data_IF_338453989195
#
_entry.id   IF_338453989195
#
_cell.length_a   1.000
_cell.length_b   1.000
_cell.length_c   1.000
_cell.angle_alpha   90.00
_cell.angle_beta   90.00
_cell.angle_gamma   90.00
#
_symmetry.space_group_name_H-M   'P 1'
#
loop_
_entity.id
_entity.type
_entity.pdbx_description
1 polymer ?
#
# COMPACT_ATOMS: atom_id res chain seq x y z
N UNK A 1 35.77 -19.88 31.85
CA UNK A 1 34.98 -19.00 31.95
C UNK A 1 35.27 -17.41 31.01
N UNK A 2 36.59 -17.33 30.24
CA UNK A 2 36.73 -16.41 29.73
C UNK A 2 36.70 -16.96 28.15
N UNK A 3 36.55 -17.91 27.71
CA UNK A 3 36.17 -18.45 25.90
C UNK A 3 35.16 -18.95 26.05
N UNK A 4 33.65 -18.91 27.02
CA UNK A 4 32.36 -18.34 27.02
C UNK A 4 31.89 -17.24 26.64
N UNK A 5 32.55 -16.25 27.52
CA UNK A 5 32.48 -14.57 27.12
C UNK A 5 32.47 -14.13 25.59
N UNK A 6 33.26 -15.17 24.91
CA UNK A 6 33.74 -14.60 23.65
C UNK A 6 32.88 -15.18 23.08
N UNK A 7 31.82 -16.10 22.85
CA UNK A 7 31.02 -16.73 22.02
C UNK A 7 29.64 -15.99 22.20
N UNK A 8 29.09 -15.83 23.31
CA UNK A 8 28.45 -15.23 23.51
C UNK A 8 28.02 -13.68 22.90
N UNK A 9 29.64 -13.36 22.60
CA UNK A 9 29.58 -11.82 22.25
C UNK A 9 29.77 -11.75 20.62
N UNK A 10 29.70 -12.58 20.22
CA UNK A 10 29.89 -12.89 18.26
C UNK A 10 28.68 -13.26 18.25
N UNK A 11 27.82 -14.20 19.20
CA UNK A 11 26.04 -14.34 18.38
C UNK A 11 25.69 -13.14 18.65
N UNK A 12 25.63 -11.69 19.10
CA UNK A 12 25.02 -11.02 19.68
C UNK A 12 25.33 -9.92 18.63
N UNK A 13 26.60 -10.10 17.99
CA UNK A 13 26.87 -9.28 16.93
C UNK A 13 26.12 -9.72 15.37
N UNK A 14 25.81 -11.15 15.24
CA UNK A 14 25.48 -12.02 14.33
C UNK A 14 23.94 -11.54 13.89
N UNK A 15 22.97 -11.08 15.45
CA UNK A 15 22.16 -10.62 15.43
C UNK A 15 21.61 -9.56 14.83
N UNK A 16 22.78 -8.72 14.77
CA UNK A 16 22.27 -6.98 14.71
C UNK A 16 22.60 -6.97 12.97
N UNK A 17 22.69 -7.80 12.22
CA UNK A 17 23.36 -7.63 10.32
C UNK A 17 21.56 -8.41 10.41
N UNK A 18 20.94 -9.02 10.85
CA UNK A 18 19.65 -9.40 9.81
C UNK A 18 18.15 -8.29 10.01
N UNK A 19 19.02 -7.18 10.56
CA UNK A 19 17.81 -6.61 10.58
C UNK A 19 17.47 -5.80 8.82
N UNK A 20 16.91 -6.29 7.67
CA UNK A 20 16.74 -5.56 6.99
C UNK A 20 15.84 -4.48 6.72
N UNK A 21 16.27 -3.04 6.38
CA UNK A 21 15.38 -1.65 6.58
C UNK A 21 14.44 -2.29 5.68
N UNK A 22 13.23 -2.07 6.27
CA UNK A 22 12.08 -2.32 5.17
C UNK A 22 11.92 -1.03 5.10
N UNK A 23 11.37 -0.36 3.82
CA UNK A 23 10.46 1.06 3.45
C UNK A 23 9.22 0.77 3.65
N UNK A 24 8.57 1.79 4.21
CA UNK A 24 7.35 1.74 4.49
C UNK A 24 7.13 2.75 3.25
N UNK A 25 6.15 2.56 2.36
CA UNK A 25 5.86 4.16 1.75
C UNK A 25 4.40 4.96 2.35
N UNK A 26 4.63 6.24 2.06
CA UNK A 26 3.31 7.21 2.70
C UNK A 26 2.46 6.81 2.57
N UNK A 27 1.29 7.42 3.26
CA UNK A 27 -0.32 6.66 3.12
C UNK A 27 -0.50 7.95 1.54
N UNK A 28 -1.61 7.60 0.75
CA UNK A 28 -1.96 8.38 0.05
C UNK A 28 -2.31 9.49 -0.14
N UNK A 29 -2.44 10.76 -0.32
CA UNK A 29 -2.89 12.18 -0.33
C UNK A 29 -3.55 12.24 -1.72
N UNK A 30 -4.88 12.43 -1.19
CA UNK A 30 -5.40 13.14 -2.93
C UNK A 30 -5.11 13.84 -3.74
N UNK A 31 -4.80 13.76 -4.41
CA UNK A 31 -3.94 15.13 -5.59
C UNK A 31 -4.97 16.23 -5.76
N UNK A 32 -4.40 17.56 -5.79
CA UNK A 32 -5.34 18.48 -6.11
C UNK A 32 -6.00 18.68 -7.65
N UNK A 33 -4.90 18.19 -8.48
CA UNK A 33 -5.37 18.28 -10.08
C UNK A 33 -6.49 16.88 -9.87
N UNK A 34 -6.33 15.70 -9.88
CA UNK A 34 -7.55 14.41 -10.16
C UNK A 34 -8.39 15.06 -9.26
N UNK A 35 -8.59 16.08 -7.57
CA UNK A 35 -10.07 15.93 -7.68
C UNK A 35 -10.76 17.11 -8.03
N UNK A 36 -9.85 18.46 -9.04
CA UNK A 36 -10.60 19.26 -9.83
C UNK A 36 -11.07 18.85 -11.54
N UNK A 37 -10.30 17.55 -11.54
CA UNK A 37 -10.59 17.30 -12.49
C UNK A 37 -11.82 16.33 -12.85
N UNK A 38 -11.84 15.24 -12.01
CA UNK A 38 -13.30 14.58 -11.08
C UNK A 38 -14.10 15.31 -11.02
N UNK A 39 -14.08 16.98 -10.50
CA UNK A 39 -14.95 17.53 -10.18
C UNK A 39 -15.81 18.49 -11.61
N UNK A 40 -15.12 18.32 -12.61
CA UNK A 40 -15.82 18.67 -14.17
C UNK A 40 -16.58 17.63 -14.78
N UNK A 41 -16.80 15.93 -13.73
CA UNK A 41 -17.48 15.08 -14.16
C UNK A 41 -18.99 15.58 -12.89
N UNK A 42 -19.63 16.50 -12.94
CA UNK A 42 -20.68 16.86 -12.02
C UNK A 42 -21.28 15.85 -12.12
N UNK A 43 -22.04 15.00 -12.68
CA UNK A 43 -23.36 14.01 -12.68
C UNK A 43 -22.79 12.79 -12.56
N UNK A 44 -21.52 12.64 -12.76
CA UNK A 44 -20.85 11.30 -12.38
C UNK A 44 -20.49 10.89 -10.93
N UNK A 45 -21.70 9.74 -10.67
CA UNK A 45 -21.79 9.61 -9.25
C UNK A 45 -20.93 7.90 -9.81
N UNK A 46 -19.95 7.40 -8.70
CA UNK A 46 -19.75 5.81 -8.86
C UNK A 46 -19.46 5.60 -7.41
N UNK A 47 -19.87 4.31 -6.89
CA UNK A 47 -19.35 3.41 -6.29
C UNK A 47 -18.49 2.51 -6.46
N UNK A 48 -17.65 2.35 -5.32
CA UNK A 48 -16.31 1.51 -5.39
C UNK A 48 -16.56 0.18 -4.50
N UNK A 49 -16.48 -0.85 -5.46
CA UNK A 49 -16.80 -2.18 -4.99
C UNK A 49 -15.18 -2.79 -4.94
N UNK A 50 -15.15 -3.76 -3.88
CA UNK A 50 -13.69 -4.36 -3.40
C UNK A 50 -12.71 -4.37 -4.19
N UNK A 51 -11.41 -3.97 -4.44
CA UNK A 51 -10.23 -4.48 -5.06
C UNK A 51 -9.47 -5.66 -5.13
N UNK A 52 -9.22 -6.35 -5.59
CA UNK A 52 -8.38 -7.51 -5.26
C UNK A 52 -7.07 -7.74 -5.91
N UNK A 53 -6.33 -9.03 -5.51
CA UNK A 53 -5.02 -8.79 -6.11
C UNK A 53 -5.19 -10.47 -6.37
N UNK A 54 -4.11 -10.66 -7.84
CA UNK A 54 -3.59 -12.18 -8.08
C UNK A 54 -2.91 -12.60 -6.94
N UNK A 55 -1.97 -12.17 -6.27
CA UNK A 55 -1.48 -12.51 -5.35
C UNK A 55 -1.92 -12.04 -4.18
N UNK A 56 -3.34 -12.68 -3.42
CA UNK A 56 -3.79 -12.28 -2.22
C UNK A 56 -2.98 -11.64 -0.94
N UNK A 57 -3.29 -11.31 -0.61
CA UNK A 57 -2.91 -10.17 0.48
C UNK A 57 -1.19 -9.70 0.41
N UNK A 58 -1.09 -9.44 -0.74
CA UNK A 58 0.38 -8.99 -1.12
C UNK A 58 0.33 -7.50 -0.53
N UNK A 59 1.27 -7.14 0.06
CA UNK A 59 1.40 -5.60 0.65
C UNK A 59 2.84 -5.31 0.83
N UNK A 60 3.73 -6.02 0.29
CA UNK A 60 5.42 -5.53 -0.13
C UNK A 60 6.03 -6.30 -0.83
N UNK A 61 6.54 -5.96 -1.48
CA UNK A 61 7.61 -6.02 -3.02
C UNK A 61 9.18 -5.57 -2.80
N UNK A 62 9.57 -7.00 -2.77
CA UNK A 62 10.98 -6.54 -3.24
C UNK A 62 11.98 -5.89 -3.86
N UNK A 63 12.65 -4.49 -3.70
CA UNK A 63 13.07 -3.83 -5.00
C UNK A 63 14.69 -4.03 -4.58
N UNK A 64 15.42 -3.79 -5.88
CA UNK A 64 16.73 -3.60 -6.07
C UNK A 64 17.61 -4.82 -5.25
N UNK A 65 16.87 -6.33 -5.03
CA UNK A 65 17.18 -7.09 -4.77
C UNK A 65 17.64 -7.37 -2.96
N UNK A 66 17.32 -6.47 -2.07
CA UNK A 66 17.84 -6.00 -0.65
C UNK A 66 16.76 -5.54 0.18
N UNK A 67 16.24 -4.51 -0.53
CA UNK A 67 15.12 -3.76 0.31
C UNK A 67 13.82 -3.99 -0.27
N UNK A 68 13.28 -4.14 1.40
CA UNK A 68 11.21 -4.59 0.98
C UNK A 68 10.38 -3.28 0.95
N UNK A 69 10.00 -3.15 -0.14
CA UNK A 69 8.71 -1.86 0.01
C UNK A 69 7.48 -2.49 -0.06
N UNK A 70 7.05 -1.90 1.53
CA UNK A 70 5.63 -2.21 1.83
C UNK A 70 4.64 -0.90 2.19
N UNK A 71 3.42 -1.24 1.83
CA UNK A 71 2.21 -0.27 2.28
C UNK A 71 2.36 0.23 3.87
N UNK A 72 1.78 1.75 3.85
CA UNK A 72 1.90 2.14 4.72
C UNK A 72 1.55 1.38 6.49
N UNK A 73 0.45 1.01 6.40
CA UNK A 73 0.13 0.07 7.54
C UNK A 73 0.07 -1.70 7.18
N UNK A 74 0.39 -2.05 6.45
CA UNK A 74 0.88 -3.47 6.06
C UNK A 74 -0.29 -4.14 5.54
N UNK A 75 -1.68 -3.02 4.69
CA UNK A 75 -2.47 -3.63 4.14
C UNK A 75 -2.26 -3.92 2.63
N UNK A 76 -2.92 -5.15 2.41
CA UNK A 76 -2.75 -5.09 0.48
C UNK A 76 -2.55 -4.05 0.05
N UNK A 77 -1.78 -4.56 -1.13
CA UNK A 77 -1.92 -3.35 -2.31
C UNK A 77 -3.69 -2.69 -2.81
N UNK A 78 -4.18 -3.96 -2.87
CA UNK A 78 -5.47 -3.45 -3.45
C UNK A 78 -6.45 -3.04 -2.38
N UNK A 79 -5.98 -2.83 -1.30
CA UNK A 79 -6.89 -2.09 -0.58
C UNK A 79 -6.15 -0.84 -0.35
N UNK A 80 -5.30 -0.61 -0.23
CA UNK A 80 -4.17 0.73 -0.82
C UNK A 80 -4.49 1.53 -1.69
N UNK A 81 -4.58 0.80 -2.90
CA UNK A 81 -5.27 1.13 -4.52
C UNK A 81 -6.64 1.77 -4.12
N UNK A 82 -7.78 1.09 -3.53
CA UNK A 82 -9.00 0.92 -3.11
C UNK A 82 -9.29 2.24 -2.30
N UNK A 83 -8.46 2.40 -1.16
CA UNK A 83 -8.77 3.55 -0.17
C UNK A 83 -8.14 5.01 -0.90
N UNK A 84 -7.34 4.73 -1.95
CA UNK A 84 -6.29 5.98 -2.79
C UNK A 84 -7.48 6.60 -3.34
N UNK A 85 -8.33 5.44 -4.16
CA UNK A 85 -9.27 6.05 -5.66
C UNK A 85 -10.88 6.72 -4.77
N UNK A 86 -11.32 5.77 -3.14
CA UNK A 86 -12.04 6.39 -2.62
C UNK A 86 -11.95 7.58 -2.22
N UNK A 87 -10.58 8.24 -1.57
CA UNK A 87 -10.23 9.23 -1.05
C UNK A 87 -10.42 10.34 -2.00
N UNK A 88 -10.24 10.07 -3.43
CA UNK A 88 -10.04 10.81 -4.10
C UNK A 88 -11.62 10.98 -4.58
N UNK A 89 -12.53 10.38 -4.78
CA UNK A 89 -14.02 10.11 -5.27
C UNK A 89 -14.84 10.77 -4.06
N UNK A 90 -14.25 10.58 -3.00
CA UNK A 90 -14.83 11.72 -2.00
C UNK A 90 -14.80 12.75 -2.13
N UNK A 91 -13.31 13.64 -2.23
CA UNK A 91 -13.08 14.92 -1.76
C UNK A 91 -14.03 15.55 -3.00
N UNK A 92 -13.68 14.50 -4.04
CA UNK A 92 -14.18 15.53 -5.40
C UNK A 92 -15.59 15.32 -5.73
N UNK A 93 -16.57 14.73 -4.74
CA UNK A 93 -17.79 14.33 -4.34
C UNK A 93 -18.79 13.74 -5.58
N UNK A 94 -17.88 12.48 -5.89
CA UNK A 94 -18.42 11.63 -7.12
C UNK A 94 -18.61 10.08 -6.28
N UNK A 95 -18.20 10.15 -5.24
CA UNK A 95 -18.94 8.71 -4.63
C UNK A 95 -20.25 8.60 -4.04
N UNK A 96 -20.72 7.56 -4.42
CA UNK A 96 -21.86 7.50 -4.03
C UNK A 96 -22.23 6.27 -3.98
N UNK A 97 -22.23 5.51 -3.11
CA UNK A 97 -22.30 3.74 -2.53
C UNK A 97 -23.68 3.34 -3.20
N UNK A 98 -24.60 3.99 -3.55
CA UNK A 98 -25.67 3.39 -4.01
C UNK A 98 -25.75 3.81 -5.82
N UNK A 99 -25.33 4.12 -6.24
CA UNK A 99 -24.44 4.16 -7.62
C UNK A 99 -24.46 3.35 -8.77
N UNK A 100 -25.18 3.21 -9.76
CA UNK A 100 -25.65 1.67 -10.28
C UNK A 100 -24.39 1.78 -11.02
N UNK A 101 -23.50 2.52 -11.12
CA UNK A 101 -21.81 2.38 -11.72
C UNK A 101 -21.21 1.71 -10.52
N UNK A 102 -20.47 0.76 -11.06
CA UNK A 102 -19.58 0.25 -9.70
C UNK A 102 -17.92 0.18 -10.41
N UNK A 103 -17.67 0.73 -9.79
CA UNK A 103 -15.41 1.03 -9.89
C UNK A 103 -15.03 -0.51 -9.61
N UNK A 104 -14.49 -1.01 -10.29
CA UNK A 104 -13.70 -2.23 -9.36
C UNK A 104 -12.40 -2.53 -10.32
N UNK A 105 -11.47 -2.97 -9.49
CA UNK A 105 -10.05 -3.52 -10.21
C UNK A 105 -9.57 -4.74 -9.40
N UNK A 106 -8.57 -5.29 -10.42
CA UNK A 106 -7.31 -6.43 -10.25
C UNK A 106 -6.13 -5.92 -10.12
N UNK A 107 -5.26 -5.87 -9.27
CA UNK A 107 -3.95 -5.82 -9.11
C UNK A 107 -3.47 -7.24 -9.79
N UNK A 108 -2.88 -7.00 -10.96
CA UNK A 108 -2.22 -8.39 -11.43
C UNK A 108 -0.39 -8.30 -10.98
N UNK A 109 -0.24 -7.42 -11.05
CA UNK A 109 1.08 -7.05 -10.68
C UNK A 109 1.78 -6.05 -9.94
N UNK A 110 2.38 -6.41 -9.20
CA UNK A 110 3.61 -5.13 -8.67
C UNK A 110 4.75 -5.34 -8.84
N UNK A 111 5.98 -4.30 -8.95
CA UNK A 111 7.21 -4.18 -9.07
C UNK A 111 7.85 -3.77 -8.43
#
# INVERSE_FOLDING_TARGET
>A
MKRILLLSSSVALATLLFTGCGIKTTEYNPSADNVQTLRDFKDLKLNVSNFTSTNKGESSVLCRLAETVSTPKGEPFSTYIENALLSELKMAGNYDKNSNINLSGNINKVY
#
